data_IF_401190148334
#
_entry.id   IF_401190148334
#
_cell.length_a   1.000
_cell.length_b   1.000
_cell.length_c   1.000
_cell.angle_alpha   90.00
_cell.angle_beta   90.00
_cell.angle_gamma   90.00
#
_symmetry.space_group_name_H-M   'P 1'
#
loop_
_entity.id
_entity.type
_entity.pdbx_description
1 polymer ?
#
# COMPACT_ATOMS: atom_id res chain seq x y z
N UNK A 1 -7.61 6.31 0.44
CA UNK A 1 -6.76 6.09 1.78
C UNK A 1 -4.74 6.46 0.76
N UNK A 2 -3.95 7.13 1.17
CA UNK A 2 -3.18 7.40 0.45
C UNK A 2 -1.55 6.13 0.93
N UNK A 3 -1.07 5.52 0.04
CA UNK A 3 0.40 5.22 0.45
C UNK A 3 1.75 5.96 0.39
N UNK A 4 2.67 5.98 1.31
CA UNK A 4 3.37 6.30 1.05
C UNK A 4 4.57 6.07 -0.06
N UNK A 5 5.19 6.55 -1.06
CA UNK A 5 5.88 6.18 -2.10
C UNK A 5 7.11 6.87 -2.16
N UNK A 6 8.15 7.06 -3.20
CA UNK A 6 9.19 7.18 -3.26
C UNK A 6 9.20 7.34 -4.82
N UNK A 7 9.78 9.15 -5.86
CA UNK A 7 9.79 8.63 -7.32
C UNK A 7 10.93 9.26 -7.94
N UNK A 8 11.00 9.15 -8.49
CA UNK A 8 12.70 9.58 -9.42
C UNK A 8 11.91 9.49 -10.99
N UNK A 9 12.48 10.67 -11.74
CA UNK A 9 12.62 10.42 -13.35
C UNK A 9 14.41 10.13 -13.60
N UNK A 10 14.14 9.20 -14.52
CA UNK A 10 15.15 8.46 -15.29
C UNK A 10 15.48 8.98 -16.65
N UNK A 11 16.69 9.26 -16.66
CA UNK A 11 16.79 9.96 -18.51
C UNK A 11 17.71 9.14 -18.84
N UNK A 12 17.47 8.74 -20.04
CA UNK A 12 18.57 8.46 -21.41
C UNK A 12 18.41 8.68 -22.39
N UNK A 13 19.59 9.41 -22.97
CA UNK A 13 19.40 10.30 -24.72
C UNK A 13 17.64 10.74 -24.72
N UNK A 14 16.72 10.30 -25.67
CA UNK A 14 15.61 11.00 -25.37
C UNK A 14 14.36 10.62 -24.51
N UNK A 15 15.20 9.14 -23.66
CA UNK A 15 14.07 8.04 -23.04
C UNK A 15 13.68 9.10 -21.57
N UNK A 16 12.57 9.39 -21.57
CA UNK A 16 12.29 9.96 -20.02
C UNK A 16 11.39 8.51 -19.22
N UNK A 17 12.10 8.40 -18.36
CA UNK A 17 11.01 7.52 -17.51
C UNK A 17 10.41 7.78 -15.87
N UNK A 18 9.46 8.11 -15.76
CA UNK A 18 8.98 8.42 -14.37
C UNK A 18 8.47 7.17 -13.48
N UNK A 19 8.93 6.78 -12.47
CA UNK A 19 8.80 5.73 -11.80
C UNK A 19 8.64 6.29 -10.47
N UNK A 20 7.76 4.97 -9.89
CA UNK A 20 7.72 5.50 -8.31
C UNK A 20 7.77 3.96 -7.46
N UNK A 21 8.03 3.96 -6.27
CA UNK A 21 7.91 2.80 -5.39
C UNK A 21 6.95 3.05 -4.31
N UNK A 22 6.25 2.12 -3.33
CA UNK A 22 5.52 2.28 -2.34
C UNK A 22 6.41 1.57 -1.73
N UNK A 23 6.55 2.27 -0.42
CA UNK A 23 7.02 2.25 1.10
C UNK A 23 6.83 1.35 1.72
N UNK A 24 7.15 0.13 2.52
CA UNK A 24 6.36 -0.81 3.32
C UNK A 24 7.01 -1.40 4.42
N UNK A 25 6.38 -1.78 5.30
CA UNK A 25 6.75 -2.00 6.95
C UNK A 25 6.45 -2.91 7.78
N UNK A 26 7.18 -3.38 8.58
CA UNK A 26 6.75 -4.91 9.32
C UNK A 26 4.89 -4.50 9.58
N UNK A 27 4.08 -5.41 9.36
CA UNK A 27 2.65 -5.71 9.39
C UNK A 27 2.35 -5.52 10.92
N UNK A 28 1.19 -4.73 11.00
CA UNK A 28 0.40 -4.89 12.41
C UNK A 28 -0.26 -6.48 12.35
N UNK A 29 -0.83 -6.46 13.78
CA UNK A 29 -1.17 -8.01 14.09
C UNK A 29 -2.40 -8.52 13.04
N UNK A 30 -3.21 -7.70 12.51
CA UNK A 30 -4.61 -7.66 11.71
C UNK A 30 -3.83 -8.07 10.05
N UNK A 31 -3.12 -7.10 9.84
CA UNK A 31 -2.32 -7.51 8.52
C UNK A 31 -1.73 -9.03 8.61
N UNK A 32 -0.45 -9.00 10.04
CA UNK A 32 0.36 -10.15 9.75
C UNK A 32 -0.44 -11.39 9.32
N UNK A 33 -1.42 -11.65 9.86
CA UNK A 33 -2.40 -12.61 9.81
C UNK A 33 -2.44 -13.01 8.53
N UNK A 34 -2.46 -12.20 7.29
CA UNK A 34 -2.46 -12.42 6.17
C UNK A 34 -0.85 -12.41 5.37
N UNK A 35 -0.10 -11.49 5.54
CA UNK A 35 1.14 -11.46 5.37
C UNK A 35 2.64 -10.12 6.05
N UNK A 36 3.63 -10.74 6.40
CA UNK A 36 4.12 -10.14 7.31
C UNK A 36 4.87 -8.60 7.03
N UNK A 37 4.31 -8.02 5.76
CA UNK A 37 4.78 -6.58 5.24
C UNK A 37 3.49 -6.06 5.24
N UNK A 38 3.15 -4.49 5.41
CA UNK A 38 1.75 -4.36 4.67
C UNK A 38 2.77 -2.73 4.13
N UNK A 39 2.01 -2.07 3.25
CA UNK A 39 2.36 -0.79 2.92
C UNK A 39 2.13 0.62 4.12
N UNK A 40 2.85 1.48 3.70
CA UNK A 40 2.52 2.61 4.67
C UNK A 40 1.36 3.27 4.23
N UNK A 41 0.38 3.57 5.04
CA UNK A 41 -1.05 4.24 4.77
C UNK A 41 -0.30 5.44 5.28
N UNK A 42 -0.95 6.54 4.78
CA UNK A 42 -0.40 7.76 5.67
C UNK A 42 -1.59 8.60 5.69
N UNK A 43 -1.49 9.01 6.95
CA UNK A 43 -3.07 9.60 7.82
C UNK A 43 -3.38 10.72 6.97
N UNK A 44 -4.38 11.64 6.62
CA UNK A 44 -4.79 12.36 6.09
C UNK A 44 -4.17 13.81 6.63
N UNK A 45 -3.75 13.82 7.96
CA UNK A 45 -3.46 14.76 8.59
C UNK A 45 -2.11 15.21 8.61
N UNK A 46 -1.48 14.31 7.94
CA UNK A 46 0.14 13.98 7.54
C UNK A 46 0.38 14.45 6.05
N UNK A 47 -0.39 14.19 5.28
CA UNK A 47 -0.66 14.57 3.94
C UNK A 47 0.19 15.13 3.22
N UNK A 48 0.16 16.86 3.83
CA UNK A 48 0.77 18.10 3.60
C UNK A 48 2.76 17.80 3.89
N UNK A 49 2.84 17.00 5.14
CA UNK A 49 4.18 16.95 5.29
C UNK A 49 4.74 16.18 5.13
N UNK A 50 4.25 14.63 4.71
CA UNK A 50 5.31 13.94 3.66
C UNK A 50 5.17 14.40 2.25
N UNK A 51 4.01 15.20 1.52
CA UNK A 51 4.68 16.28 0.34
C UNK A 51 5.33 17.12 0.35
N UNK A 52 5.57 17.94 1.27
CA UNK A 52 6.47 19.16 1.66
C UNK A 52 8.05 18.86 1.65
N UNK A 53 8.34 19.26 0.41
CA UNK A 53 10.17 19.13 0.43
C UNK A 53 10.53 19.23 1.78
N UNK A 54 10.70 20.63 2.64
CA UNK A 54 11.13 21.27 3.33
C UNK A 54 10.48 20.11 4.88
N UNK A 55 9.99 19.14 4.74
CA UNK A 55 9.74 18.52 5.75
C UNK A 55 11.07 18.03 6.50
N UNK A 56 11.28 18.07 7.56
CA UNK A 56 12.32 17.38 8.36
C UNK A 56 12.02 15.92 9.00
N UNK A 57 13.06 15.21 8.22
CA UNK A 57 12.98 13.70 8.11
C UNK A 57 12.59 13.16 9.53
N UNK A 58 12.95 13.86 10.72
CA UNK A 58 12.49 13.12 12.10
C UNK A 58 11.29 13.04 12.11
N UNK A 59 10.22 13.95 11.17
CA UNK A 59 8.74 14.09 11.00
C UNK A 59 8.05 13.23 10.12
N UNK A 60 9.05 13.02 9.25
CA UNK A 60 8.37 11.61 8.18
C UNK A 60 8.68 10.23 8.66
N UNK A 61 9.47 10.24 9.41
CA UNK A 61 10.09 8.84 9.89
C UNK A 61 8.57 8.54 11.04
N UNK A 62 8.44 9.59 11.48
CA UNK A 62 7.32 8.77 12.34
C UNK A 62 5.62 8.48 11.84
N UNK A 63 5.97 8.63 10.31
CA UNK A 63 4.53 8.02 9.36
C UNK A 63 5.05 7.18 8.77
N UNK A 64 6.49 6.55 8.52
CA UNK A 64 6.67 5.13 8.52
C UNK A 64 6.95 4.00 9.30
N UNK A 65 5.36 3.50 9.78
CA UNK A 65 5.27 2.58 10.92
C UNK A 65 3.68 1.94 10.38
N UNK A 66 3.55 0.73 10.90
CA UNK A 66 2.54 0.26 10.96
C UNK A 66 1.44 0.91 11.23
N UNK A 67 0.00 0.70 10.47
CA UNK A 67 -1.67 1.59 10.39
C UNK A 67 -2.21 0.82 11.60
N UNK A 68 -2.67 1.30 12.37
CA UNK A 68 -3.90 1.03 13.60
C UNK A 68 -4.29 -0.02 13.05
N UNK A 69 -4.36 -1.18 13.57
CA UNK A 69 -5.36 -2.40 12.91
C UNK A 69 -6.75 -2.45 13.09
N UNK A 70 -7.30 -1.13 13.87
CA UNK A 70 -8.66 -1.09 14.69
C UNK A 70 -9.00 -0.18 13.29
N UNK A 71 -8.45 0.08 12.17
CA UNK A 71 -8.92 1.09 11.48
C UNK A 71 -9.00 0.59 9.64
N UNK A 72 -8.28 -0.99 9.95
CA UNK A 72 -8.20 -1.41 8.65
C UNK A 72 -9.25 -2.97 8.91
N UNK A 73 -10.02 -3.41 7.97
CA UNK A 73 -10.50 -4.28 7.68
C UNK A 73 -10.12 -5.62 6.32
N UNK A 74 -10.51 -6.48 6.37
CA UNK A 74 -9.55 -7.45 5.15
C UNK A 74 -11.17 -8.85 5.20
N UNK A 75 -11.71 -8.90 4.05
CA UNK A 75 -12.07 -10.37 3.95
C UNK A 75 -11.77 -10.52 2.87
N UNK A 76 -11.97 -12.32 2.71
CA UNK A 76 -11.21 -13.24 1.63
C UNK A 76 -12.33 -12.92 0.26
N UNK A 77 -10.99 -12.99 -0.79
CA UNK A 77 -11.93 -12.40 -2.12
C UNK A 77 -11.96 -13.53 -3.03
N UNK A 78 -11.80 -13.81 -4.35
CA UNK A 78 -12.23 -14.80 -5.12
C UNK A 78 -10.77 -14.95 -5.91
N UNK A 79 -9.95 -15.64 -6.25
CA UNK A 79 -8.55 -15.96 -6.75
C UNK A 79 -8.96 -15.61 -8.42
N UNK A 80 -9.65 -14.67 -8.98
CA UNK A 80 -10.04 -14.45 -9.72
C UNK A 80 -8.86 -13.36 -10.07
N UNK A 81 -8.88 -12.20 -8.88
CA UNK A 81 -8.03 -11.38 -8.54
C UNK A 81 -6.44 -11.81 -9.24
N UNK A 82 -5.77 -12.50 -8.89
CA UNK A 82 -4.44 -13.58 -9.44
C UNK A 82 -4.34 -13.33 -10.83
N UNK A 83 -4.92 -12.99 -11.49
CA UNK A 83 -4.43 -12.93 -12.67
C UNK A 83 -4.85 -11.28 -13.41
N UNK A 84 -3.80 -10.43 -13.46
CA UNK A 84 -4.16 -8.65 -13.62
C UNK A 84 -4.63 -8.95 -14.85
N UNK A 85 -5.39 -9.50 -15.96
CA UNK A 85 -5.98 -9.51 -17.05
C UNK A 85 -7.28 -8.99 -16.37
N UNK A 86 -7.65 -9.72 -15.01
CA UNK A 86 -9.16 -9.40 -14.90
C UNK A 86 -9.09 -8.09 -14.02
N UNK A 87 -9.47 -7.33 -14.80
CA UNK A 87 -10.20 -5.79 -14.28
C UNK A 87 -11.51 -5.27 -13.93
N UNK A 88 -12.19 -6.52 -13.09
CA UNK A 88 -13.77 -6.20 -13.31
C UNK A 88 -14.19 -6.46 -11.91
N UNK A 89 -15.58 -6.16 -11.61
CA UNK A 89 -15.91 -6.08 -9.71
C UNK A 89 -15.47 -6.87 -9.09
N UNK A 90 -15.99 -8.30 -9.95
CA UNK A 90 -15.83 -9.10 -9.08
C UNK A 90 -14.35 -10.11 -8.27
N UNK A 91 -13.42 -9.22 -8.53
CA UNK A 91 -12.42 -9.53 -8.05
C UNK A 91 -12.12 -8.63 -6.76
N UNK A 92 -13.36 -7.51 -6.27
CA UNK A 92 -13.51 -7.16 -4.99
C UNK A 92 -14.59 -8.03 -4.31
N UNK A 93 -15.31 -8.28 -4.55
CA UNK A 93 -16.48 -9.42 -4.06
C UNK A 93 -15.77 -10.12 -2.96
N UNK A 94 -16.68 -10.29 -1.72
CA UNK A 94 -16.48 -11.53 -1.19
C UNK A 94 -16.58 -12.75 -1.49
N UNK A 95 -15.70 -13.46 -1.39
CA UNK A 95 -15.64 -15.25 -1.85
C UNK A 95 -16.97 -15.30 -1.27
N UNK A 96 -17.64 -16.02 -1.86
CA UNK A 96 -19.30 -17.07 -1.57
C UNK A 96 -18.79 -18.17 -0.40
N UNK A 97 -17.79 -18.52 -0.47
CA UNK A 97 -16.93 -19.81 0.17
C UNK A 97 -15.98 -19.61 0.85
N UNK A 98 -15.00 -20.03 1.86
CA UNK A 98 -14.15 -20.07 2.40
C UNK A 98 -13.36 -21.05 1.87
N UNK A 99 -12.90 -20.78 0.50
CA UNK A 99 -11.66 -21.73 0.13
C UNK A 99 -11.06 -21.97 1.21
N UNK A 100 -10.92 -23.60 1.33
CA UNK A 100 -10.08 -23.71 2.48
C UNK A 100 -8.64 -23.88 1.87
N UNK A 101 -7.87 -22.83 1.87
CA UNK A 101 -6.42 -22.72 1.28
C UNK A 101 -5.26 -21.60 1.77
N UNK A 102 -4.29 -22.81 2.30
CA UNK A 102 -2.97 -22.12 2.39
C UNK A 102 -2.54 -23.05 1.61
#
# INVERSE_FOLDING_TARGET
FSLAGLWEKWESGSTVIESFTIITVTAGQKVAAIHKRMPVIIPEADYRRWLDPASPQRVLSRILRSFPDEQLSAYPVSSLVNNPANDIPECLLPASTPEAQW
#
